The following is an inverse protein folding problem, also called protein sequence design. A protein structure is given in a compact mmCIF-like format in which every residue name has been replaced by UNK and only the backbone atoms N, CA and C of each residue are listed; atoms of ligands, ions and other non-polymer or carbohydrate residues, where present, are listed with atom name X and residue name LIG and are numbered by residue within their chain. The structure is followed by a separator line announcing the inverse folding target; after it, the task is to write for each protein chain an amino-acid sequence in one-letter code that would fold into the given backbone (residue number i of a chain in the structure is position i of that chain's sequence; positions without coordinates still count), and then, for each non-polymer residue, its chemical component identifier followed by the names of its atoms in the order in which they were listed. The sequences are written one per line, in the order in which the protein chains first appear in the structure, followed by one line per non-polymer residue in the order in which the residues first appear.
data_IF_988496209549
#
_entry.id   IF_988496209549
#
_cell.length_a   1.000
_cell.length_b   1.000
_cell.length_c   1.000
_cell.angle_alpha   90.00
_cell.angle_beta   90.00
_cell.angle_gamma   90.00
#
_symmetry.space_group_name_H-M   'P 1'
#
loop_
_entity.id
_entity.type
_entity.pdbx_description
1 polymer ?
#
# COMPACT_ATOMS: atom_id res chain seq x y z
N UNK A 1 -1.65 19.78 -13.34
CA UNK A 1 -0.57 20.76 -12.83
C UNK A 1 0.09 21.67 -13.70
N UNK A 2 -0.08 22.95 -13.13
CA UNK A 2 0.35 23.92 -14.28
C UNK A 2 2.29 24.39 -14.04
N UNK A 3 2.46 23.82 -15.43
CA UNK A 3 4.30 24.46 -15.38
C UNK A 3 4.10 25.97 -15.49
N UNK A 4 5.16 26.71 -15.44
CA UNK A 4 5.32 28.07 -15.59
C UNK A 4 5.97 28.02 -16.60
N UNK A 5 5.82 29.09 -18.16
CA UNK A 5 6.18 29.20 -19.11
C UNK A 5 7.67 29.65 -19.08
N UNK A 6 8.76 29.30 -19.98
CA UNK A 6 9.94 29.83 -19.69
C UNK A 6 10.25 30.75 -20.68
N UNK A 7 10.38 32.38 -20.64
CA UNK A 7 10.95 33.03 -21.71
C UNK A 7 11.86 33.72 -21.98
N UNK A 8 11.92 33.38 -22.98
CA UNK A 8 13.39 34.15 -24.29
C UNK A 8 14.14 35.60 -23.66
N UNK A 9 13.05 36.14 -22.95
CA UNK A 9 13.37 37.90 -22.36
C UNK A 9 13.74 37.46 -21.08
N UNK A 10 14.49 38.37 -20.40
CA UNK A 10 14.43 38.68 -18.67
C UNK A 10 16.07 38.41 -18.15
N UNK A 11 16.45 38.15 -17.18
CA UNK A 11 17.44 37.83 -16.58
C UNK A 11 17.44 36.25 -16.41
N UNK A 12 19.05 35.69 -16.83
CA UNK A 12 19.20 34.13 -16.49
C UNK A 12 18.17 33.92 -14.77
N UNK A 13 18.82 35.09 -13.96
CA UNK A 13 18.13 34.31 -12.63
C UNK A 13 17.07 34.04 -12.38
N UNK A 14 15.91 34.99 -13.51
CA UNK A 14 14.27 34.37 -13.38
C UNK A 14 13.86 33.37 -14.06
N UNK A 15 14.74 33.61 -15.17
CA UNK A 15 14.54 31.92 -15.95
C UNK A 15 14.99 30.53 -15.28
N UNK A 16 16.00 30.90 -14.63
CA UNK A 16 16.78 29.31 -13.38
C UNK A 16 15.43 29.39 -12.53
N UNK A 17 14.74 30.56 -11.81
CA UNK A 17 13.87 30.16 -10.66
C UNK A 17 12.47 29.41 -11.27
N UNK A 18 12.27 29.54 -12.31
CA UNK A 18 11.08 29.11 -12.97
C UNK A 18 11.79 27.81 -13.57
N UNK A 19 12.31 27.37 -14.31
CA UNK A 19 12.93 26.70 -14.15
C UNK A 19 13.27 25.14 -12.97
N UNK A 20 13.59 25.63 -12.04
CA UNK A 20 13.66 24.82 -10.96
C UNK A 20 12.76 24.73 -10.55
N UNK A 21 11.25 26.00 -9.81
CA UNK A 21 10.15 25.86 -9.49
C UNK A 21 9.24 24.43 -10.64
N UNK A 22 9.58 24.51 -11.65
CA UNK A 22 8.89 23.16 -12.42
C UNK A 22 9.43 21.77 -12.66
N UNK A 23 10.72 21.73 -11.96
CA UNK A 23 11.71 20.68 -12.13
C UNK A 23 10.59 20.52 -10.34
N UNK A 24 10.97 20.75 -9.60
CA UNK A 24 10.26 20.81 -8.07
C UNK A 24 8.90 20.00 -8.39
N UNK A 25 7.90 20.91 -9.20
CA UNK A 25 6.23 20.23 -9.65
C UNK A 25 6.31 18.82 -10.27
N UNK A 26 7.28 18.81 -10.80
CA UNK A 26 7.45 17.37 -12.09
C UNK A 26 7.88 16.37 -10.80
N UNK A 27 8.88 16.82 -10.39
CA UNK A 27 9.21 15.53 -9.40
C UNK A 27 8.12 15.25 -8.35
N UNK A 28 7.53 16.27 -7.73
CA UNK A 28 6.22 16.00 -6.83
C UNK A 28 4.82 14.73 -7.46
N UNK A 29 4.71 15.08 -8.95
CA UNK A 29 3.75 14.57 -10.26
C UNK A 29 4.59 13.18 -10.25
N UNK A 30 6.06 13.13 -10.46
CA UNK A 30 6.13 11.60 -10.93
C UNK A 30 6.10 10.90 -9.25
N UNK A 31 6.79 11.07 -8.03
CA UNK A 31 6.53 10.43 -6.70
C UNK A 31 5.14 10.05 -6.43
N UNK A 32 4.07 11.25 -6.75
CA UNK A 32 2.39 10.57 -6.97
C UNK A 32 2.29 9.49 -8.42
N UNK A 33 2.86 9.34 -8.87
CA UNK A 33 2.86 8.47 -10.27
C UNK A 33 3.25 7.27 -9.92
N UNK A 34 4.14 7.16 -9.14
CA UNK A 34 5.16 5.72 -8.27
C UNK A 34 4.13 5.48 -7.07
N UNK A 35 3.56 6.08 -6.40
CA UNK A 35 2.58 5.94 -4.93
C UNK A 35 1.30 5.18 -5.77
N UNK A 36 1.10 5.86 -6.64
CA UNK A 36 -0.40 5.32 -7.97
C UNK A 36 0.33 3.46 -8.15
N UNK A 37 1.40 3.67 -8.03
CA UNK A 37 1.61 2.35 -8.73
C UNK A 37 1.79 0.90 -7.44
N UNK A 38 1.94 1.79 -6.61
CA UNK A 38 1.76 0.74 -5.14
C UNK A 38 0.15 -0.45 -5.33
N UNK A 39 0.16 -1.31 -5.41
CA UNK A 39 -0.94 -2.00 -5.57
C UNK A 39 -1.51 -2.85 -4.18
N UNK A 40 -1.09 -2.42 -3.14
CA UNK A 40 -1.19 -2.63 -1.33
C UNK A 40 -1.65 -0.99 -1.29
N UNK A 41 -2.88 -0.95 -0.77
CA UNK A 41 -3.91 0.08 -0.05
C UNK A 41 -3.95 0.54 1.24
N UNK A 42 -3.45 -1.02 2.18
CA UNK A 42 -3.24 -0.51 3.12
C UNK A 42 -3.89 -1.32 4.31
N UNK A 43 -4.22 -1.15 5.22
CA UNK A 43 -5.41 -1.69 6.09
C UNK A 43 -6.72 -0.38 6.31
N UNK A 44 -7.66 -0.91 6.28
CA UNK A 44 -9.18 -0.43 6.54
C UNK A 44 -9.81 -0.56 7.06
N UNK A 45 -10.63 0.07 8.30
CA UNK A 45 -11.28 -0.53 9.36
C UNK A 45 -12.64 -0.96 8.62
N UNK A 46 -12.90 -0.38 7.68
CA UNK A 46 -14.32 -1.23 6.98
C UNK A 46 -14.09 -0.62 5.43
N UNK A 47 -15.02 -1.60 4.28
CA UNK A 47 -14.73 -1.21 3.26
C UNK A 47 -15.33 0.02 2.48
N UNK A 48 -16.13 0.58 3.51
CA UNK A 48 -16.84 2.06 3.27
C UNK A 48 -15.62 2.96 3.08
N UNK A 49 -14.77 2.81 3.96
CA UNK A 49 -13.59 3.89 4.48
C UNK A 49 -12.68 3.26 3.21
N UNK A 50 -12.43 1.74 2.81
CA UNK A 50 -11.56 1.89 1.80
C UNK A 50 -12.12 2.09 0.65
N UNK A 51 -13.65 2.22 0.02
CA UNK A 51 -14.30 3.21 -1.17
C UNK A 51 -14.08 4.39 -1.40
N UNK A 52 -14.20 5.29 -0.06
CA UNK A 52 -13.76 6.36 -0.08
C UNK A 52 -12.34 6.89 -0.66
N UNK A 53 -11.66 6.12 0.05
CA UNK A 53 -10.26 6.59 0.18
C UNK A 53 -9.26 5.74 -1.35
N UNK A 54 -10.61 5.18 -1.79
CA UNK A 54 -9.64 4.78 -3.20
C UNK A 54 -11.09 4.28 -4.27
N UNK A 55 -11.58 5.02 -4.84
CA UNK A 55 -12.75 5.15 -5.41
C UNK A 55 -12.81 4.38 -6.34
N UNK A 56 -11.79 4.56 -7.34
CA UNK A 56 -11.61 4.05 -8.65
C UNK A 56 -10.42 3.09 -8.95
N UNK A 57 -10.50 1.88 -7.93
CA UNK A 57 -9.24 1.05 -8.17
C UNK A 57 -9.17 0.27 -9.31
N UNK A 58 -7.71 0.22 -9.52
CA UNK A 58 -7.26 -0.49 -10.59
C UNK A 58 -6.96 -2.00 -10.47
N UNK A 59 -6.94 -2.78 -11.49
CA UNK A 59 -6.72 -4.45 -11.56
C UNK A 59 -5.47 -4.69 -10.94
N UNK A 60 -5.34 -5.31 -9.93
CA UNK A 60 -4.17 -5.62 -9.16
C UNK A 60 -3.90 -5.20 -7.79
N UNK A 61 -4.98 -3.66 -7.24
CA UNK A 61 -4.88 -3.79 -6.25
C UNK A 61 -4.86 -4.17 -5.18
N UNK A 62 -5.44 -4.15 -3.80
CA UNK A 62 -5.28 -4.88 -2.94
C UNK A 62 -5.59 -4.22 -1.63
N UNK A 63 -6.13 -4.34 -0.47
CA UNK A 63 -6.06 -3.93 0.82
C UNK A 63 -6.90 -5.07 1.74
N UNK A 64 -6.52 -4.89 2.64
CA UNK A 64 -6.82 -5.17 3.91
C UNK A 64 -8.26 -4.83 5.08
N UNK A 65 -9.59 -5.18 5.31
CA UNK A 65 -10.76 -4.35 5.88
C UNK A 65 -10.99 -5.56 7.00
N UNK A 66 -11.23 -4.70 7.65
CA UNK A 66 -11.65 -5.04 9.42
C UNK A 66 -10.45 -4.52 10.25
N UNK A 67 -10.62 -4.13 11.82
CA UNK A 67 -10.01 -4.02 12.63
C UNK A 67 -8.69 -4.89 13.06
N UNK A 68 -8.51 -5.97 12.48
CA UNK A 68 -7.55 -6.85 12.84
C UNK A 68 -6.62 -7.18 12.12
N UNK A 69 -5.54 -8.21 12.58
CA UNK A 69 -4.79 -8.87 11.56
C UNK A 69 -4.41 -10.07 11.96
N UNK A 70 -4.38 -11.28 11.26
CA UNK A 70 -5.00 -11.08 9.79
C UNK A 70 -6.42 -10.89 9.74
N UNK A 71 -6.64 -9.92 8.86
CA UNK A 71 -8.07 -9.76 8.30
C UNK A 71 -8.22 -9.87 6.54
N UNK A 72 -9.84 -10.25 6.37
CA UNK A 72 -10.22 -10.00 5.39
C UNK A 72 -9.72 -9.18 3.81
N UNK A 73 -9.37 -10.00 3.10
CA UNK A 73 -8.72 -9.20 1.76
C UNK A 73 -9.88 -8.80 0.89
N UNK A 74 -9.67 -7.46 -0.08
CA UNK A 74 -10.32 -6.97 -0.73
C UNK A 74 -9.71 -7.09 -1.72
N UNK A 75 -9.59 -7.49 -3.30
CA UNK A 75 -9.04 -7.17 -4.19
C UNK A 75 -9.68 -6.40 -5.66
N UNK A 76 -8.93 -5.78 -6.38
CA UNK A 76 -9.67 -5.40 -7.43
C UNK A 76 -9.43 -6.45 -8.71
N UNK A 77 -10.39 -6.97 -9.36
CA UNK A 77 -10.14 -8.08 -10.36
C UNK A 77 -10.62 -6.97 -11.71
N UNK A 78 -11.69 -6.46 -10.87
CA UNK A 78 -12.11 -5.21 -12.67
C UNK A 78 -12.56 -3.78 -12.28
N UNK A 79 -11.56 -3.26 -12.99
CA UNK A 79 -11.50 -1.87 -12.60
C UNK A 79 -12.40 -1.68 -12.36
N UNK A 80 -12.32 -0.19 -11.10
CA UNK A 80 -13.59 0.27 -10.45
C UNK A 80 -14.37 -1.30 -9.40
N UNK A 81 -13.50 -2.09 -9.04
CA UNK A 81 -14.69 -2.95 -7.93
C UNK A 81 -13.77 -3.06 -7.17
N UNK A 82 -14.11 -2.91 -6.00
CA UNK A 82 -12.94 -4.10 -4.50
C UNK A 82 -14.55 -5.00 -4.91
N UNK A 83 -13.50 -6.78 -4.92
CA UNK A 83 -14.27 -7.67 -4.23
C UNK A 83 -13.32 -8.22 -3.45
N UNK A 84 -14.26 -9.14 -2.48
CA UNK A 84 -13.57 -9.90 -1.42
C UNK A 84 -13.43 -11.42 -1.93
N UNK A 85 -11.55 -11.47 -1.12
CA UNK A 85 -11.32 -12.54 -2.10
C UNK A 85 -11.77 -13.99 -1.17
N UNK A 86 -12.21 -13.77 -0.23
CA UNK A 86 -12.35 -15.02 0.65
C UNK A 86 -11.27 -15.51 1.71
N UNK A 87 -10.42 -14.90 1.08
CA UNK A 87 -9.40 -14.89 2.14
C UNK A 87 -8.86 -13.72 3.34
N UNK A 88 -7.92 -14.70 4.01
CA UNK A 88 -7.41 -13.18 5.40
C UNK A 88 -5.83 -13.60 4.87
N UNK A 89 -5.27 -11.79 5.48
CA UNK A 89 -4.00 -11.21 5.49
C UNK A 89 -3.46 -10.40 6.06
N UNK A 90 -2.45 -9.85 5.63
CA UNK A 90 -1.72 -8.93 6.68
C UNK A 90 -0.95 -9.00 7.37
N UNK A 91 -0.33 -10.50 7.93
CA UNK A 91 0.23 -11.06 9.13
C UNK A 91 1.43 -11.61 8.56
N UNK A 92 2.51 -12.19 9.03
CA UNK A 92 3.52 -13.19 8.72
C UNK A 92 3.15 -14.20 9.56
N UNK A 93 3.17 -15.14 8.86
CA UNK A 93 3.27 -16.75 9.51
C UNK A 93 4.30 -17.11 9.93
N UNK A 94 5.04 -18.04 10.54
CA UNK A 94 6.20 -18.52 10.72
C UNK A 94 5.89 -20.10 11.34
N UNK A 95 6.44 -20.94 10.71
CA UNK A 95 5.99 -22.46 10.76
C UNK A 95 7.56 -23.05 11.93
N UNK A 96 6.60 -23.15 13.14
CA UNK A 96 7.40 -23.77 13.87
C UNK A 96 7.48 -25.60 13.66
N UNK A 97 6.06 -26.21 12.84
CA UNK A 97 6.31 -27.70 13.10
C UNK A 97 7.99 -28.09 13.06
N UNK A 98 9.36 -27.49 12.82
CA UNK A 98 10.27 -28.48 12.43
C UNK A 98 11.62 -27.94 13.87
N UNK A 99 11.17 -27.13 14.23
CA UNK A 99 11.67 -26.54 15.41
C UNK A 99 11.58 -26.72 16.48
N UNK A 100 9.97 -26.75 17.23
CA UNK A 100 9.25 -26.92 18.09
C UNK A 100 8.70 -28.77 18.19
N UNK A 101 9.80 -29.39 19.43
CA UNK A 101 9.32 -30.90 19.74
C UNK A 101 8.50 -30.59 21.22
N UNK A 102 7.42 -30.33 20.79
CA UNK A 102 6.38 -31.03 22.19
C UNK A 102 6.31 -32.62 22.26
N UNK A 103 6.70 -32.88 23.36
CA UNK A 103 6.47 -34.02 24.45
C UNK A 103 5.12 -33.74 25.18
N UNK A 104 3.76 -34.36 25.11
CA UNK A 104 3.36 -34.39 26.13
C UNK A 104 4.02 -35.59 27.30
N UNK A 105 4.07 -35.04 28.64
CA UNK A 105 4.42 -35.61 29.74
C UNK A 105 3.48 -36.06 30.38
N UNK A 106 3.41 -37.17 30.29
CA UNK A 106 2.15 -38.01 30.81
C UNK A 106 2.37 -39.14 31.80
N UNK A 107 4.21 -39.04 32.72
CA UNK A 107 4.31 -39.38 33.99
C UNK A 107 5.82 -38.30 34.54
N UNK A 108 5.30 -37.81 35.87
CA UNK A 108 5.98 -36.57 36.54
C UNK A 108 7.40 -37.17 36.74
N UNK A 109 7.60 -38.66 37.01
CA UNK A 109 9.01 -38.67 37.17
C UNK A 109 10.12 -38.83 36.00
N UNK A 110 9.22 -38.57 34.81
CA UNK A 110 9.78 -38.28 33.97
C UNK A 110 11.02 -37.17 33.66
N UNK A 111 10.55 -35.97 34.79
CA UNK A 111 11.20 -34.60 34.79
C UNK A 111 12.04 -34.44 35.90
N UNK A 112 11.84 -35.32 36.85
CA UNK A 112 12.82 -35.30 38.03
C UNK A 112 14.16 -36.39 38.45
#
# INVERSE_FOLDING_TARGET
MELNTINKTGTWSEAADRLNNNFSKTSAEVEKVKQNGIRNKGLFSTLDSLKAAVPSPVVGDWAVVGDTIPGPIYQCTKRGVWSETGTTGGGGSVDLSGILTAEEIDDVTSIL
#
